data_IF_175170146743
#
_entry.id   IF_175170146743
#
_cell.length_a   1.000
_cell.length_b   1.000
_cell.length_c   1.000
_cell.angle_alpha   90.00
_cell.angle_beta   90.00
_cell.angle_gamma   90.00
#
_symmetry.space_group_name_H-M   'P 1'
#
loop_
_entity.id
_entity.type
_entity.pdbx_description
1 polymer ?
#
# COMPACT_ATOMS: atom_id res chain seq x y z
N UNK A 1 -5.07 14.22 7.18
CA UNK A 1 -6.18 13.52 6.54
C UNK A 1 -6.46 11.84 6.86
N UNK A 2 -7.83 11.59 6.36
CA UNK A 2 -8.29 10.56 6.64
C UNK A 2 -8.71 9.72 4.66
N UNK A 3 -7.90 8.53 4.66
CA UNK A 3 -7.90 7.73 3.68
C UNK A 3 -8.53 6.22 4.03
N UNK A 4 -9.66 6.18 3.40
CA UNK A 4 -10.17 4.78 3.11
C UNK A 4 -9.21 4.02 2.35
N UNK A 5 -8.89 2.93 2.47
CA UNK A 5 -8.19 2.01 1.88
C UNK A 5 -8.68 0.80 1.68
N UNK A 6 -8.88 0.30 0.44
CA UNK A 6 -9.86 -0.91 0.20
C UNK A 6 -8.89 -1.33 -1.04
N UNK A 7 -8.27 -2.35 -0.93
CA UNK A 7 -7.54 -2.85 -1.72
C UNK A 7 -7.30 -4.53 -1.87
N UNK A 8 -8.39 -5.49 -1.43
CA UNK A 8 -9.05 -6.46 -1.04
C UNK A 8 -8.58 -7.31 -2.29
N UNK A 9 -8.57 -6.87 -3.48
CA UNK A 9 -9.24 -7.91 -4.37
C UNK A 9 -7.69 -8.90 -5.15
N UNK A 10 -6.74 -8.41 -4.36
CA UNK A 10 -5.55 -9.08 -4.85
C UNK A 10 -4.30 -9.53 -3.82
N UNK A 11 -4.39 -8.69 -3.13
CA UNK A 11 -3.51 -8.37 -1.55
C UNK A 11 -4.21 -9.93 -0.64
N UNK A 12 -5.61 -9.59 -0.86
CA UNK A 12 -6.11 -10.67 0.28
C UNK A 12 -6.77 -11.11 -0.40
N UNK A 13 -7.83 -11.73 0.57
CA UNK A 13 -8.90 -12.49 -0.36
C UNK A 13 -10.40 -11.68 -0.29
N UNK A 14 -10.76 -11.26 -1.75
CA UNK A 14 -11.92 -10.82 -1.72
C UNK A 14 -13.11 -10.99 -1.05
N UNK A 15 -13.43 -12.63 -1.36
CA UNK A 15 -14.58 -13.47 -1.06
C UNK A 15 -14.62 -13.18 0.68
N UNK A 16 -13.60 -13.46 1.20
CA UNK A 16 -13.57 -13.83 2.89
C UNK A 16 -13.74 -12.40 3.63
N UNK A 17 -13.19 -11.17 2.41
CA UNK A 17 -12.99 -10.30 3.27
C UNK A 17 -14.59 -9.31 3.39
N UNK A 18 -15.21 -9.50 2.22
CA UNK A 18 -16.56 -8.83 1.91
C UNK A 18 -17.49 -10.03 2.37
N UNK A 19 -17.11 -11.10 2.61
CA UNK A 19 -18.36 -11.95 3.01
C UNK A 19 -19.62 -11.23 3.96
N UNK A 20 -18.79 -10.74 5.26
CA UNK A 20 -19.64 -10.44 6.25
C UNK A 20 -20.27 -8.89 5.87
N UNK A 21 -19.80 -8.28 4.88
CA UNK A 21 -20.85 -7.14 4.57
C UNK A 21 -20.43 -7.39 2.60
N UNK A 22 -21.55 -8.44 2.35
CA UNK A 22 -21.28 -8.40 0.81
C UNK A 22 -21.79 -7.25 -0.32
N UNK A 23 -22.22 -6.39 0.12
CA UNK A 23 -22.54 -4.85 -0.10
C UNK A 23 -21.51 -4.05 -1.30
N UNK A 24 -19.81 -4.58 -0.34
CA UNK A 24 -18.90 -4.23 -0.47
C UNK A 24 -18.00 -4.77 -1.77
N UNK A 25 -18.60 -5.75 -2.41
CA UNK A 25 -18.58 -6.56 -3.30
C UNK A 25 -18.63 -5.30 -4.59
N UNK A 26 -19.54 -4.37 -4.61
CA UNK A 26 -19.97 -3.08 -5.48
C UNK A 26 -18.77 -1.85 -5.16
N UNK A 27 -18.05 -1.66 -5.82
CA UNK A 27 -17.31 -0.92 -5.48
C UNK A 27 -17.67 0.40 -5.55
N UNK A 28 -18.95 0.71 -6.10
CA UNK A 28 -19.76 1.63 -5.97
C UNK A 28 -19.83 2.28 -3.97
N UNK A 29 -20.19 1.09 -3.81
CA UNK A 29 -20.34 0.84 -2.05
C UNK A 29 -19.59 1.16 -1.19
N UNK A 30 -17.75 1.15 -1.58
CA UNK A 30 -16.77 1.42 -1.13
C UNK A 30 -16.58 2.78 -1.38
N UNK A 31 -16.62 3.56 -2.38
CA UNK A 31 -16.57 5.24 -2.67
C UNK A 31 -17.81 5.82 -1.38
N UNK A 32 -18.91 5.37 -2.02
CA UNK A 32 -20.15 6.24 -1.25
C UNK A 32 -19.66 5.97 0.47
N UNK A 33 -19.14 4.76 0.91
CA UNK A 33 -18.93 4.57 2.63
C UNK A 33 -17.72 5.72 2.93
N UNK A 34 -16.74 6.07 1.63
CA UNK A 34 -15.72 7.27 2.16
C UNK A 34 -16.51 8.58 1.97
N UNK A 35 -17.13 8.85 0.93
CA UNK A 35 -17.80 10.20 1.21
C UNK A 35 -18.85 10.10 2.95
N UNK A 36 -19.87 9.01 2.65
CA UNK A 36 -20.33 9.30 4.42
C UNK A 36 -19.62 9.10 5.46
N UNK A 37 -18.60 8.76 5.55
CA UNK A 37 -17.75 8.70 6.51
C UNK A 37 -16.86 9.81 6.59
N UNK A 38 -16.95 10.86 5.66
CA UNK A 38 -16.46 11.91 6.06
C UNK A 38 -14.76 12.12 5.84
N UNK A 39 -14.33 10.92 4.64
CA UNK A 39 -12.62 10.55 4.45
C UNK A 39 -12.79 11.76 3.19
N UNK A 40 -11.63 12.02 3.44
CA UNK A 40 -10.82 13.15 2.67
C UNK A 40 -10.59 12.31 1.03
N UNK A 41 -9.85 11.35 1.33
CA UNK A 41 -9.69 10.45 -0.24
C UNK A 41 -10.07 8.79 0.31
N UNK A 42 -10.50 7.92 -1.56
CA UNK A 42 -10.37 6.62 -0.75
C UNK A 42 -9.77 6.14 -1.75
N UNK A 43 -8.74 4.95 -1.66
CA UNK A 43 -7.75 4.53 -2.17
C UNK A 43 -8.20 2.90 -2.27
N UNK A 44 -7.82 2.33 -3.56
CA UNK A 44 -8.36 1.07 -4.10
C UNK A 44 -7.28 0.96 -5.42
N UNK A 45 -8.09 -0.71 -5.76
CA UNK A 45 -7.25 -0.71 -7.39
C UNK A 45 -7.45 -0.26 -8.83
N UNK A 46 -7.02 -0.37 -9.88
CA UNK A 46 -7.12 0.33 -10.98
C UNK A 46 -8.23 0.01 -11.81
N UNK A 47 -8.97 -1.58 -11.36
CA UNK A 47 -10.71 -1.89 -11.59
C UNK A 47 -11.84 -1.32 -10.70
N UNK A 48 -11.34 -1.34 -9.89
CA UNK A 48 -12.17 -0.73 -8.65
C UNK A 48 -12.77 0.66 -9.00
N UNK A 49 -11.48 1.16 -8.95
CA UNK A 49 -11.91 2.77 -9.18
C UNK A 49 -12.31 3.27 -10.34
N UNK A 50 -11.62 2.45 -11.49
CA UNK A 50 -11.71 2.70 -12.68
C UNK A 50 -13.36 2.37 -13.25
N UNK A 51 -13.95 1.73 -12.42
CA UNK A 51 -15.33 1.37 -12.33
C UNK A 51 -16.67 2.19 -12.39
N UNK A 52 -16.07 3.29 -11.49
CA UNK A 52 -16.63 4.29 -10.73
C UNK A 52 -16.01 5.35 -11.10
N UNK A 53 -14.72 5.77 -12.01
CA UNK A 53 -14.47 6.70 -12.00
C UNK A 53 -15.34 8.01 -12.92
N UNK A 54 -15.73 8.22 -13.45
CA UNK A 54 -17.26 8.97 -14.37
C UNK A 54 -18.00 9.17 -13.49
N UNK A 55 -18.28 8.90 -12.58
CA UNK A 55 -19.43 9.09 -11.66
C UNK A 55 -18.85 10.09 -9.97
N UNK A 56 -17.39 9.70 -9.81
CA UNK A 56 -17.07 9.79 -8.48
C UNK A 56 -15.64 10.25 -8.51
N UNK A 57 -15.39 10.35 -9.62
CA UNK A 57 -13.22 10.98 -9.69
C UNK A 57 -13.73 12.39 -9.25
N UNK A 58 -14.50 13.47 -9.51
CA UNK A 58 -14.75 14.54 -8.87
C UNK A 58 -15.38 15.21 -7.58
N UNK A 59 -16.23 13.87 -7.06
CA UNK A 59 -16.71 14.09 -5.31
C UNK A 59 -15.30 13.36 -4.85
N UNK A 60 -14.92 13.10 -4.97
CA UNK A 60 -13.93 12.38 -3.90
C UNK A 60 -12.45 11.87 -4.22
N UNK A 61 -11.33 12.32 -3.83
CA UNK A 61 -9.82 12.33 -4.29
C UNK A 61 -9.93 10.65 -3.91
N UNK A 62 -9.64 10.34 -5.04
CA UNK A 62 -8.56 8.87 -5.45
C UNK A 62 -7.71 8.77 -5.57
N UNK A 63 -7.12 7.69 -4.24
CA UNK A 63 -5.67 7.53 -4.86
C UNK A 63 -5.33 5.86 -5.32
N UNK A 64 -5.13 6.15 -6.47
CA UNK A 64 -4.82 4.44 -7.03
C UNK A 64 -3.34 3.60 -6.78
N UNK A 65 -3.90 2.49 -6.17
CA UNK A 65 -2.70 1.39 -6.08
C UNK A 65 -2.24 1.16 -7.65
N UNK A 66 -0.81 1.02 -7.56
CA UNK A 66 0.17 0.65 -8.74
C UNK A 66 0.51 -0.83 -8.75
N UNK A 67 0.62 -1.47 -7.30
CA UNK A 67 1.15 -2.74 -7.38
C UNK A 67 0.01 -3.63 -6.35
N UNK A 68 0.09 -5.08 -6.36
CA UNK A 68 0.09 -5.78 -5.29
C UNK A 68 0.44 -6.95 -5.15
N UNK A 69 0.43 -7.47 -3.86
CA UNK A 69 1.23 -9.10 -4.37
C UNK A 69 -0.10 -9.80 -4.81
N UNK A 70 0.61 -11.15 -5.34
CA UNK A 70 -0.41 -11.54 -6.14
C UNK A 70 -0.63 -12.88 -4.76
N UNK A 71 -1.97 -12.82 -4.51
CA UNK A 71 -2.10 -13.74 -3.55
C UNK A 71 -2.13 -15.50 -3.70
N UNK A 72 -2.48 -15.82 -4.89
CA UNK A 72 -2.57 -17.27 -5.11
C UNK A 72 -1.13 -17.31 -5.71
N UNK A 73 -0.04 -16.40 -5.60
CA UNK A 73 1.21 -17.23 -5.91
C UNK A 73 2.04 -18.58 -4.85
N UNK A 74 2.00 -19.09 -4.82
CA UNK A 74 2.34 -20.36 -3.61
C UNK A 74 4.21 -20.85 -3.59
N UNK A 75 4.51 -20.75 -2.79
CA UNK A 75 4.61 -20.47 -1.50
C UNK A 75 5.41 -18.86 -1.72
N UNK A 76 3.96 -17.97 -0.47
CA UNK A 76 4.48 -16.25 -0.85
C UNK A 76 6.07 -16.71 -0.86
N UNK A 77 6.05 -15.57 -1.91
CA UNK A 77 7.64 -15.07 -1.85
C UNK A 77 7.93 -13.19 -1.29
N UNK A 78 6.50 -12.65 -0.86
CA UNK A 78 6.57 -11.18 -0.95
C UNK A 78 7.08 -10.66 -1.72
N UNK A 79 6.62 -10.86 -2.81
CA UNK A 79 6.65 -9.84 -3.76
C UNK A 79 5.61 -8.96 -4.04
N UNK A 80 5.38 -7.90 -4.75
CA UNK A 80 4.79 -6.87 -5.38
C UNK A 80 4.68 -6.88 -7.02
N UNK A 81 3.86 -7.01 -7.19
CA UNK A 81 3.84 -6.98 -8.77
C UNK A 81 2.76 -5.35 -9.68
N UNK A 82 3.83 -5.06 -10.17
CA UNK A 82 3.58 -3.96 -10.42
C UNK A 82 2.70 -3.76 -11.77
N UNK A 83 1.18 -3.82 -11.45
CA UNK A 83 0.65 -3.99 -13.20
C UNK A 83 -0.16 -2.48 -13.48
N UNK A 84 0.05 -1.52 -12.97
CA UNK A 84 -0.29 -0.29 -12.85
C UNK A 84 0.20 0.77 -13.67
N UNK A 85 -0.22 1.89 -14.40
CA UNK A 85 1.03 2.96 -14.33
C UNK A 85 0.28 4.17 -13.70
N UNK A 86 1.69 4.96 -13.34
CA UNK A 86 0.93 6.55 -12.83
C UNK A 86 0.12 7.25 -14.20
N UNK A 87 0.36 7.26 -15.68
CA UNK A 87 -0.16 7.77 -16.39
C UNK A 87 -1.53 7.66 -16.63
N UNK A 88 -2.02 6.20 -16.15
CA UNK A 88 -3.23 5.35 -16.57
C UNK A 88 -4.13 6.32 -15.54
N UNK A 89 -3.22 6.20 -13.95
CA UNK A 89 -4.28 6.62 -12.58
C UNK A 89 -4.59 8.09 -13.01
N UNK A 90 -3.60 9.09 -13.79
CA UNK A 90 -4.03 10.55 -13.96
C UNK A 90 -4.73 10.79 -14.78
N UNK A 91 -5.13 9.53 -16.05
CA UNK A 91 -5.85 10.15 -17.07
C UNK A 91 -7.49 8.82 -16.52
N UNK A 92 -7.49 8.96 -15.60
CA UNK A 92 -8.47 8.22 -14.47
C UNK A 92 -9.04 9.40 -13.97
N UNK A 93 -8.23 10.57 -14.04
CA UNK A 93 -8.22 11.40 -12.71
C UNK A 93 -8.52 11.32 -10.94
N UNK A 94 -7.26 10.28 -10.94
CA UNK A 94 -7.14 10.30 -9.93
C UNK A 94 -5.91 11.61 -9.44
N UNK A 95 -5.95 11.98 -8.03
CA UNK A 95 -5.16 13.26 -7.52
C UNK A 95 -3.41 12.43 -6.83
N UNK A 96 -3.68 11.08 -6.31
CA UNK A 96 -2.72 10.46 -5.64
C UNK A 96 -2.49 8.91 -5.98
N UNK A 97 -1.41 8.38 -6.57
CA UNK A 97 -0.96 7.16 -6.59
C UNK A 97 -0.25 6.67 -5.43
N UNK A 98 -0.59 4.78 -4.70
CA UNK A 98 -0.13 4.32 -3.76
C UNK A 98 0.71 3.26 -4.47
N UNK A 99 1.74 2.91 -3.62
CA UNK A 99 2.35 1.52 -3.83
C UNK A 99 2.28 0.96 -2.38
N UNK A 100 2.47 -0.50 -2.66
CA UNK A 100 3.60 -0.99 -1.29
C UNK A 100 4.86 -1.56 -1.84
N UNK A 101 5.98 -1.17 -0.66
CA UNK A 101 7.47 -1.84 -0.74
C UNK A 101 7.19 -2.91 0.62
N UNK A 102 7.76 -4.29 0.47
CA UNK A 102 7.79 -5.22 1.10
C UNK A 102 9.51 -5.12 1.58
N UNK A 103 9.77 -4.13 2.51
CA UNK A 103 11.06 -4.39 2.52
C UNK A 103 11.66 -5.38 3.87
N UNK A 104 12.75 -5.64 3.38
CA UNK A 104 13.79 -6.79 4.28
C UNK A 104 13.24 -8.23 3.25
N UNK A 105 12.23 -7.98 2.11
CA UNK A 105 12.19 -9.38 1.66
C UNK A 105 13.19 -9.29 0.38
N UNK A 106 13.32 -10.78 -0.05
CA UNK A 106 14.00 -11.09 -1.48
C UNK A 106 13.63 -9.72 -2.64
N UNK A 107 12.78 -9.43 -2.94
CA UNK A 107 12.07 -8.86 -3.92
C UNK A 107 12.43 -7.14 -3.40
N UNK A 108 12.99 -6.52 -2.16
CA UNK A 108 12.42 -5.43 -1.92
C UNK A 108 13.78 -4.30 -3.01
N UNK A 109 14.83 -4.98 -3.41
CA UNK A 109 15.53 -3.89 -4.02
C UNK A 109 14.81 -3.68 -5.82
N UNK A 110 14.14 -4.39 -6.37
CA UNK A 110 13.37 -4.00 -7.08
C UNK A 110 11.92 -3.60 -7.14
N UNK A 111 11.31 -3.71 -6.26
CA UNK A 111 10.36 -2.80 -5.89
C UNK A 111 10.93 -1.25 -5.73
N UNK A 112 11.91 -1.15 -4.87
CA UNK A 112 12.33 -0.07 -4.42
C UNK A 112 12.70 0.91 -5.81
N UNK A 113 13.40 -0.01 -6.61
CA UNK A 113 13.21 1.14 -8.24
C UNK A 113 12.36 1.08 -8.74
N UNK A 114 11.36 -0.09 -8.81
CA UNK A 114 10.44 0.40 -9.77
C UNK A 114 9.59 1.65 -8.90
N UNK A 115 8.91 1.71 -7.60
CA UNK A 115 8.55 2.59 -6.73
C UNK A 115 9.22 3.99 -7.28
N UNK A 116 10.67 4.16 -6.97
CA UNK A 116 10.91 5.29 -7.08
C UNK A 116 10.96 5.94 -8.16
N UNK A 117 10.97 5.52 -9.35
CA UNK A 117 10.36 5.52 -10.49
C UNK A 117 9.21 6.19 -11.28
N UNK A 118 7.92 5.53 -10.60
CA UNK A 118 6.81 5.64 -10.92
C UNK A 118 6.53 7.01 -9.96
N UNK A 119 6.81 7.12 -8.45
CA UNK A 119 6.80 8.29 -7.53
C UNK A 119 7.27 9.46 -8.11
N UNK A 120 8.88 9.63 -8.87
CA UNK A 120 9.48 10.65 -9.78
C UNK A 120 8.15 10.97 -10.72
N UNK A 121 7.56 10.39 -11.90
CA UNK A 121 6.87 10.44 -12.81
C UNK A 121 5.47 11.11 -12.11
N UNK A 122 5.00 10.48 -11.15
CA UNK A 122 3.57 11.13 -10.47
C UNK A 122 3.96 12.38 -10.16
N UNK A 123 5.05 13.02 -9.61
CA UNK A 123 5.43 14.44 -9.06
C UNK A 123 5.26 15.24 -10.57
N UNK A 124 6.16 14.54 -11.64
CA UNK A 124 5.83 15.23 -12.75
C UNK A 124 4.69 15.64 -13.19
N UNK A 125 3.61 14.72 -13.34
CA UNK A 125 2.09 14.95 -13.07
C UNK A 125 1.33 15.98 -12.08
N UNK A 126 2.39 16.02 -11.03
CA UNK A 126 1.67 17.07 -9.77
C UNK A 126 0.41 15.77 -9.02
N UNK A 127 1.09 14.51 -9.25
CA UNK A 127 0.28 13.69 -8.23
C UNK A 127 0.79 13.26 -6.94
N UNK A 128 0.08 12.95 -5.75
CA UNK A 128 0.86 13.06 -4.58
C UNK A 128 0.66 11.46 -4.37
N UNK A 129 2.16 11.10 -3.42
CA UNK A 129 2.29 9.35 -3.71
C UNK A 129 2.47 8.90 -2.57
N UNK A 130 1.98 8.51 -2.36
CA UNK A 130 1.49 7.51 -1.19
C UNK A 130 2.66 5.97 -0.61
N UNK A 131 3.28 5.47 0.15
CA UNK A 131 3.62 4.14 0.14
C UNK A 131 3.39 3.27 1.63
N UNK A 132 3.00 2.70 1.34
CA UNK A 132 2.36 1.14 2.10
C UNK A 132 3.83 0.51 2.47
N UNK A 133 4.38 1.10 3.69
CA UNK A 133 5.73 0.65 3.99
C UNK A 133 5.70 -0.13 5.36
N UNK A 134 5.93 -1.93 4.52
CA UNK A 134 5.53 -3.06 5.21
C UNK A 134 6.73 -3.74 5.28
N UNK A 135 7.12 -4.65 6.95
CA UNK A 135 8.49 -5.32 6.47
C UNK A 135 7.82 -6.59 6.23
N UNK A 136 8.44 -7.42 5.20
CA UNK A 136 8.45 -8.70 5.20
C UNK A 136 9.97 -9.28 4.97
N UNK A 137 9.81 -10.32 6.03
CA UNK A 137 10.96 -11.28 5.79
C UNK A 137 10.90 -12.65 6.77
N UNK A 138 10.88 -13.59 6.52
CA UNK A 138 10.89 -15.03 7.54
C UNK A 138 11.88 -14.46 9.05
N UNK A 139 13.03 -13.93 8.32
CA UNK A 139 13.66 -14.04 9.66
C UNK A 139 13.26 -12.87 11.09
N UNK A 140 12.17 -11.71 10.19
CA UNK A 140 12.10 -11.42 11.45
C UNK A 140 11.04 -11.40 12.45
N UNK A 141 10.47 -13.09 12.57
CA UNK A 141 10.13 -13.83 13.33
C UNK A 141 11.03 -15.21 14.39
N UNK A 142 10.93 -14.36 15.34
CA UNK A 142 11.83 -15.07 16.58
C UNK A 142 10.85 -16.41 17.16
N UNK A 143 11.27 -17.22 16.84
CA UNK A 143 9.69 -18.15 18.13
C UNK A 143 8.71 -17.68 17.89
N UNK A 144 8.25 -17.24 19.18
CA UNK A 144 6.67 -16.60 19.09
C UNK A 144 6.96 -15.39 18.81
N UNK A 145 7.85 -14.49 18.74
CA UNK A 145 8.03 -12.66 19.02
C UNK A 145 7.73 -12.65 17.31
N UNK A 146 7.23 -11.55 17.28
CA UNK A 146 6.59 -11.16 15.85
C UNK A 146 7.49 -9.88 15.74
N UNK A 147 8.81 -9.63 14.94
CA UNK A 147 9.61 -8.25 15.32
C UNK A 147 9.02 -7.12 13.81
N UNK A 148 7.66 -7.78 12.86
CA UNK A 148 7.46 -7.04 11.56
C UNK A 148 6.90 -5.91 12.55
N UNK A 149 6.46 -5.11 13.74
CA UNK A 149 6.08 -4.14 13.86
C UNK A 149 7.03 -3.35 14.57
N UNK A 150 8.24 -3.81 14.61
CA UNK A 150 9.37 -3.48 15.58
C UNK A 150 9.55 -1.78 15.37
N UNK A 151 9.49 -1.15 16.49
CA UNK A 151 9.42 0.29 16.03
C UNK A 151 10.96 1.12 15.38
N UNK A 152 11.85 0.49 15.60
CA UNK A 152 13.01 0.60 14.89
C UNK A 152 13.65 -0.05 13.85
N UNK A 153 12.90 -1.11 13.50
CA UNK A 153 12.91 -1.92 11.89
C UNK A 153 11.60 -0.76 11.29
N UNK A 154 10.52 -0.71 11.65
CA UNK A 154 9.46 -0.02 10.87
C UNK A 154 9.89 1.28 11.03
N UNK A 155 10.52 2.52 11.52
CA UNK A 155 11.21 3.80 11.23
C UNK A 155 11.80 3.50 10.53
N UNK A 156 12.91 2.53 10.26
CA UNK A 156 14.00 2.79 8.96
C UNK A 156 13.12 2.61 7.84
N UNK A 157 12.40 1.52 8.09
CA UNK A 157 11.31 1.51 6.49
C UNK A 157 10.72 2.32 6.21
N UNK A 158 10.11 3.22 7.47
CA UNK A 158 9.75 4.89 6.86
C UNK A 158 10.61 5.98 6.39
N UNK A 159 11.89 5.60 6.75
CA UNK A 159 13.02 6.48 6.05
C UNK A 159 13.57 6.18 4.80
N UNK A 160 13.25 4.81 4.46
CA UNK A 160 13.34 4.20 3.20
C UNK A 160 12.68 4.99 2.25
N UNK A 161 11.15 4.84 2.59
CA UNK A 161 9.98 5.59 2.09
C UNK A 161 9.98 7.33 1.71
N UNK A 162 10.33 8.14 2.79
CA UNK A 162 10.81 9.63 2.66
C UNK A 162 12.16 9.77 1.19
N UNK A 163 13.40 8.71 1.42
CA UNK A 163 14.26 8.58 0.44
C UNK A 163 13.97 8.12 -0.83
N UNK A 164 12.76 7.51 -1.36
CA UNK A 164 12.40 7.55 -2.63
C UNK A 164 11.25 8.72 -2.79
N UNK A 165 11.03 9.59 -2.30
CA UNK A 165 9.85 10.56 -2.56
C UNK A 165 8.63 10.34 -1.92
N UNK A 166 8.02 9.13 -1.42
CA UNK A 166 7.25 9.17 -0.42
C UNK A 166 6.48 10.73 0.30
N UNK A 167 5.04 10.91 -0.34
CA UNK A 167 4.87 12.02 0.10
C UNK A 167 3.85 11.66 1.66
N UNK A 168 3.46 10.83 1.91
CA UNK A 168 2.34 10.08 2.64
C UNK A 168 3.32 8.41 2.93
N UNK A 169 3.41 7.98 4.14
CA UNK A 169 3.69 6.81 4.53
C UNK A 169 2.21 6.10 5.50
N UNK A 170 2.12 5.15 4.79
CA UNK A 170 1.49 4.16 5.73
C UNK A 170 2.02 2.71 6.26
N UNK A 171 1.85 3.06 7.66
CA UNK A 171 2.61 1.73 8.54
C UNK A 171 1.36 1.26 9.28
N UNK A 172 1.82 0.33 9.81
CA UNK A 172 1.51 -0.64 11.35
C UNK A 172 2.03 0.01 12.30
N UNK A 173 0.72 0.03 13.36
CA UNK A 173 1.50 0.85 14.71
C UNK A 173 2.26 -0.32 15.37
N UNK A 174 3.89 1.00 15.42
CA UNK A 174 4.75 0.26 15.92
C UNK A 174 4.55 -0.11 17.52
N UNK A 175 5.80 -1.40 17.62
CA UNK A 175 5.93 -2.17 19.00
C UNK A 175 7.13 -2.00 19.28
N UNK A 176 7.69 -0.84 20.62
CA UNK A 176 8.89 -0.98 21.14
C UNK A 176 9.68 -2.50 21.63
N UNK A 177 10.36 -3.66 20.88
CA UNK A 177 10.36 -4.65 21.39
C UNK A 177 11.63 -5.00 21.20
N UNK A 178 12.80 -3.95 20.25
CA UNK A 178 13.95 -4.49 20.32
C UNK A 178 14.26 -5.20 18.88
N UNK A 179 13.90 -4.78 17.25
CA UNK A 179 13.48 -5.60 16.38
C UNK A 179 15.22 -5.64 15.76
N UNK A 180 16.11 -4.53 15.73
CA UNK A 180 17.55 -4.73 15.22
C UNK A 180 18.33 -5.38 15.91
N UNK A 181 17.87 -5.45 17.39
CA UNK A 181 18.59 -6.61 18.26
C UNK A 181 18.81 -8.04 17.74
N UNK A 182 17.45 -8.27 17.98
CA UNK A 182 16.64 -9.64 17.69
C UNK A 182 17.06 -9.87 16.49
N UNK A 183 17.22 -9.21 15.02
CA UNK A 183 17.77 -9.70 14.07
C UNK A 183 19.32 -9.69 13.69
N UNK A 184 20.08 -8.89 14.74
CA UNK A 184 21.44 -9.04 14.53
C UNK A 184 21.98 -7.70 13.83
N UNK A 185 21.29 -6.98 13.45
CA UNK A 185 21.57 -5.79 12.38
C UNK A 185 22.60 -4.32 13.59
N UNK A 186 22.28 -4.46 15.12
CA UNK A 186 22.83 -3.85 15.51
C UNK A 186 23.52 -4.22 16.85
N UNK A 187 23.95 -2.84 17.68
CA UNK A 187 24.74 -3.03 19.16
C UNK A 187 23.55 -2.48 19.82
N UNK A 188 22.59 -1.83 19.62
CA UNK A 188 21.72 -0.86 20.24
C UNK A 188 20.47 -2.00 20.86
#
# INVERSE_FOLDING_TARGET
VSILPVDQDIEHTAGASFAPNPIYFDPENIVKLAIEGGCNAVASTFGILGSVARKYAHKIPFVVKLNHNELLTYPNTYDQVLFGTVKEAWNMGAVAVGATIYFGSEQSRRQLVEIAEAFEYAHELGMATILWCYLRNSDFKKGAIDYHAAADLTGQADRLGVTIKADIVKQKLPTNNGGFKAIGFGKT
#
